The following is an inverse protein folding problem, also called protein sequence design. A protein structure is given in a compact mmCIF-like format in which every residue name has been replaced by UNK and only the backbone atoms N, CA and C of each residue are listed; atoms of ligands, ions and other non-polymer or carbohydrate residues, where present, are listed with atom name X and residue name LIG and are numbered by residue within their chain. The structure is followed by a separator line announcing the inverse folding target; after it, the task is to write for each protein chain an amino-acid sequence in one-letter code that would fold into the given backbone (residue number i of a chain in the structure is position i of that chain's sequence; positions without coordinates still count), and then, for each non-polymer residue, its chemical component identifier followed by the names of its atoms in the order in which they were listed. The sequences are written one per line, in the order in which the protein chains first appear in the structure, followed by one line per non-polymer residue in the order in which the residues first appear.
data_IF_850158901435
#
_entry.id   IF_850158901435
#
_cell.length_a   1.000
_cell.length_b   1.000
_cell.length_c   1.000
_cell.angle_alpha   90.00
_cell.angle_beta   90.00
_cell.angle_gamma   90.00
#
_symmetry.space_group_name_H-M   'P 1'
#
loop_
_entity.id
_entity.type
_entity.pdbx_description
1 polymer ?
#
# COMPACT_ATOMS: atom_id res chain seq x y z
N UNK A 1 20.60 59.25 28.22
CA UNK A 1 19.87 58.44 28.60
C UNK A 1 18.61 58.04 27.65
N UNK A 2 19.14 57.71 26.40
CA UNK A 2 18.05 57.27 25.67
C UNK A 2 17.80 55.18 25.79
N UNK A 3 16.34 55.31 26.10
CA UNK A 3 16.39 53.65 26.23
C UNK A 3 15.09 53.41 24.95
N UNK A 4 15.99 52.73 24.36
CA UNK A 4 15.10 52.13 22.98
C UNK A 4 14.31 50.89 23.19
N UNK A 5 13.23 51.30 23.24
CA UNK A 5 12.05 50.38 23.37
C UNK A 5 12.13 49.53 22.21
N UNK A 6 12.79 47.97 21.72
CA UNK A 6 12.98 47.63 20.95
C UNK A 6 11.25 46.51 20.51
N UNK A 7 10.76 46.82 19.92
CA UNK A 7 9.11 46.40 19.48
C UNK A 7 9.65 45.27 18.62
N UNK A 8 9.35 44.20 19.34
CA UNK A 8 9.34 42.96 18.06
C UNK A 8 8.34 42.81 17.22
N UNK A 9 8.75 42.63 16.28
CA UNK A 9 7.63 42.40 14.63
C UNK A 9 7.20 41.16 15.12
N UNK A 10 5.19 41.59 14.74
CA UNK A 10 4.81 40.29 14.99
C UNK A 10 4.89 39.49 13.69
N UNK A 11 5.11 39.96 12.69
CA UNK A 11 5.45 39.18 11.96
C UNK A 11 6.19 37.90 11.68
N UNK A 12 7.41 37.70 13.06
CA UNK A 12 8.43 36.54 12.63
C UNK A 12 7.90 35.69 13.79
N UNK A 13 6.10 35.63 14.44
CA UNK A 13 6.15 34.71 15.09
C UNK A 13 5.18 33.91 14.04
N UNK A 14 4.63 34.30 12.93
CA UNK A 14 3.78 32.91 12.29
C UNK A 14 4.66 32.29 11.43
N UNK A 15 6.25 32.30 11.29
CA UNK A 15 6.62 31.47 10.59
C UNK A 15 7.27 30.30 11.09
N UNK A 16 6.90 30.24 12.45
CA UNK A 16 7.42 29.19 13.27
C UNK A 16 6.96 27.79 13.19
N UNK A 17 5.85 27.74 12.68
CA UNK A 17 4.61 26.70 12.84
C UNK A 17 4.80 25.32 11.59
N UNK A 18 5.35 25.64 10.57
CA UNK A 18 5.59 24.87 9.51
C UNK A 18 7.27 24.02 9.59
N UNK A 19 8.17 24.11 10.68
CA UNK A 19 9.36 23.38 10.69
C UNK A 19 9.13 22.22 10.46
N UNK A 20 10.68 21.26 10.02
CA UNK A 20 10.10 19.91 10.05
C UNK A 20 9.92 19.50 11.30
N UNK A 21 9.62 17.94 12.05
CA UNK A 21 9.84 17.62 13.35
C UNK A 21 11.03 17.33 13.88
N UNK A 22 11.44 18.49 14.87
CA UNK A 22 12.93 17.78 15.32
C UNK A 22 13.25 16.76 16.15
N UNK A 23 14.29 16.30 16.30
CA UNK A 23 14.95 14.83 16.35
C UNK A 23 14.31 14.29 17.88
N UNK A 24 13.97 15.59 19.18
CA UNK A 24 13.48 15.13 19.92
C UNK A 24 11.99 14.75 20.27
N UNK A 25 11.22 14.77 19.01
CA UNK A 25 10.15 14.69 19.21
C UNK A 25 9.68 13.51 18.16
N UNK A 26 10.21 12.73 17.38
CA UNK A 26 10.41 12.01 15.99
C UNK A 26 10.30 10.90 16.95
N UNK A 27 9.48 9.77 16.94
CA UNK A 27 8.69 8.60 17.71
C UNK A 27 10.12 7.32 16.58
N UNK A 28 11.17 7.67 17.09
CA UNK A 28 12.32 6.09 16.39
C UNK A 28 11.67 5.05 15.65
N UNK A 29 10.75 4.30 16.82
CA UNK A 29 10.60 2.86 16.52
C UNK A 29 9.19 2.97 15.48
N UNK A 30 8.57 4.13 15.11
CA UNK A 30 8.10 4.00 14.08
C UNK A 30 8.91 4.18 12.59
N UNK A 31 9.98 4.86 12.55
CA UNK A 31 10.59 5.24 11.50
C UNK A 31 11.55 3.76 11.28
N UNK A 32 12.20 3.09 12.24
CA UNK A 32 12.66 1.49 12.08
C UNK A 32 11.67 1.06 11.67
N UNK A 33 10.61 0.79 12.07
CA UNK A 33 9.41 -0.29 11.65
C UNK A 33 9.03 0.17 10.10
N UNK A 34 9.22 1.32 9.66
CA UNK A 34 8.91 2.01 8.39
C UNK A 34 10.07 0.93 7.77
N UNK A 35 11.04 1.48 8.81
CA UNK A 35 12.50 0.87 7.35
C UNK A 35 12.40 -0.74 7.10
N UNK A 36 12.05 -1.36 7.65
CA UNK A 36 12.22 -2.39 8.18
C UNK A 36 11.06 -3.26 6.83
N UNK A 37 9.86 -2.41 7.07
CA UNK A 37 8.62 -3.13 6.13
C UNK A 37 9.19 -2.48 4.66
N UNK A 38 9.72 -1.51 4.49
CA UNK A 38 9.86 -1.31 3.17
C UNK A 38 11.24 -2.12 2.65
N UNK A 39 12.01 -2.07 3.52
CA UNK A 39 13.00 -3.59 2.86
C UNK A 39 12.46 -4.89 2.75
N UNK A 40 11.75 -5.48 3.57
CA UNK A 40 10.31 -6.57 3.40
C UNK A 40 9.78 -6.31 1.50
N UNK A 41 9.49 -5.46 1.66
CA UNK A 41 8.82 -5.23 0.70
C UNK A 41 9.92 -5.07 -0.71
N UNK A 42 10.48 -4.82 -0.48
CA UNK A 42 11.67 -4.36 -1.89
C UNK A 42 12.21 -6.36 -1.48
N UNK A 43 12.20 -7.25 -0.88
CA UNK A 43 12.63 -8.64 -1.13
C UNK A 43 11.76 -9.54 -1.93
N UNK A 44 10.41 -8.89 -1.99
CA UNK A 44 9.40 -9.07 -2.90
C UNK A 44 9.43 -8.73 -3.95
N UNK A 45 9.67 -7.50 -3.98
CA UNK A 45 9.93 -6.75 -5.29
C UNK A 45 10.84 -7.70 -6.15
N UNK A 46 11.92 -8.32 -5.98
CA UNK A 46 12.93 -8.94 -6.60
C UNK A 46 12.79 -9.31 -7.55
N UNK A 47 11.85 -10.16 -6.99
CA UNK A 47 11.17 -11.26 -7.76
C UNK A 47 10.64 -10.69 -9.36
N UNK A 48 10.04 -10.19 -9.37
CA UNK A 48 8.66 -8.68 -10.03
C UNK A 48 9.97 -7.87 -11.62
N UNK A 49 11.35 -7.82 -10.50
CA UNK A 49 12.26 -7.51 -10.98
C UNK A 49 13.52 -8.02 -12.40
N UNK A 50 13.57 -9.30 -11.44
CA UNK A 50 14.40 -10.02 -12.32
C UNK A 50 13.81 -11.84 -13.29
N UNK A 51 12.33 -11.54 -12.90
CA UNK A 51 11.62 -12.65 -13.65
C UNK A 51 10.26 -12.13 -13.90
N UNK A 52 9.30 -12.90 -15.25
CA UNK A 52 8.37 -12.72 -15.86
C UNK A 52 7.36 -12.08 -14.81
N UNK A 53 6.79 -10.74 -14.80
CA UNK A 53 5.51 -10.62 -14.03
C UNK A 53 4.69 -11.63 -13.34
N UNK A 54 4.37 -12.47 -14.27
CA UNK A 54 3.63 -14.02 -13.89
C UNK A 54 4.20 -14.51 -12.84
N UNK A 55 5.18 -14.94 -12.15
CA UNK A 55 6.23 -15.43 -11.61
C UNK A 55 5.75 -14.89 -10.07
N UNK A 56 5.49 -14.12 -10.44
CA UNK A 56 5.13 -13.00 -8.81
C UNK A 56 3.82 -13.84 -8.35
N UNK A 57 3.19 -13.73 -9.15
CA UNK A 57 1.60 -14.45 -8.39
C UNK A 57 1.80 -15.70 -8.26
N UNK A 58 2.50 -16.27 -9.31
CA UNK A 58 2.54 -18.13 -9.69
C UNK A 58 3.70 -18.72 -9.83
N UNK A 59 4.58 -18.94 -8.22
CA UNK A 59 5.51 -20.10 -8.36
C UNK A 59 5.90 -21.09 -9.72
N UNK A 60 4.95 -21.71 -10.13
CA UNK A 60 4.90 -22.83 -10.70
C UNK A 60 5.13 -22.20 -12.02
N UNK A 61 5.12 -21.12 -12.40
CA UNK A 61 5.39 -20.20 -14.14
C UNK A 61 6.39 -20.33 -14.56
N UNK A 62 7.43 -20.43 -13.45
CA UNK A 62 8.82 -20.72 -13.73
C UNK A 62 9.40 -21.87 -13.82
N UNK A 63 9.73 -22.79 -14.44
CA UNK A 63 9.70 -24.08 -13.90
C UNK A 63 11.20 -24.66 -13.08
N UNK A 64 12.17 -23.02 -12.98
CA UNK A 64 13.38 -23.22 -12.16
C UNK A 64 13.24 -22.84 -11.03
N UNK A 65 11.66 -22.67 -10.43
CA UNK A 65 11.29 -23.03 -8.95
C UNK A 65 10.96 -24.27 -7.84
N UNK A 66 12.07 -25.18 -8.20
CA UNK A 66 12.02 -26.58 -7.11
C UNK A 66 12.40 -26.50 -6.13
N UNK A 67 12.78 -27.52 -5.41
CA UNK A 67 13.70 -27.66 -4.36
C UNK A 67 13.87 -26.87 -3.53
N UNK A 68 15.00 -25.98 -3.16
CA UNK A 68 15.32 -24.98 -2.08
C UNK A 68 14.79 -23.56 -2.28
N UNK A 69 14.42 -22.92 -3.66
CA UNK A 69 14.05 -22.32 -4.39
C UNK A 69 12.66 -21.88 -4.29
N UNK A 70 11.57 -23.00 -4.36
CA UNK A 70 10.17 -23.11 -4.05
C UNK A 70 10.12 -22.77 -2.66
N UNK A 71 10.81 -23.45 -1.66
CA UNK A 71 10.95 -23.29 -0.03
C UNK A 71 11.15 -21.95 -0.04
N UNK A 72 11.98 -21.45 -0.62
CA UNK A 72 12.31 -19.71 0.14
C UNK A 72 11.14 -19.10 -0.41
N UNK A 73 10.43 -18.98 -1.84
CA UNK A 73 9.60 -18.18 -2.79
C UNK A 73 8.59 -18.30 -1.54
N UNK A 74 8.06 -19.78 -0.93
CA UNK A 74 6.66 -19.80 -0.10
C UNK A 74 7.03 -19.15 1.27
N UNK A 75 8.10 -19.40 2.06
CA UNK A 75 8.69 -18.69 3.12
C UNK A 75 8.74 -16.90 2.67
N UNK A 76 8.98 -16.51 2.39
CA UNK A 76 9.08 -15.10 1.43
C UNK A 76 7.36 -14.79 1.48
N UNK A 77 6.54 -15.42 0.86
CA UNK A 77 5.28 -15.19 0.70
C UNK A 77 4.36 -15.04 1.47
N UNK A 78 4.72 -15.97 2.63
CA UNK A 78 3.97 -16.23 3.83
C UNK A 78 4.58 -15.09 4.97
N UNK A 79 5.71 -14.86 5.01
CA UNK A 79 6.71 -14.30 5.96
C UNK A 79 6.86 -12.61 6.00
N UNK A 80 6.46 -12.19 4.84
CA UNK A 80 7.24 -11.03 3.68
C UNK A 80 6.17 -10.71 3.36
N UNK A 81 5.60 -11.12 2.42
CA UNK A 81 4.64 -10.44 1.48
C UNK A 81 3.12 -9.64 1.82
N UNK A 82 2.41 -10.31 2.66
CA UNK A 82 1.22 -9.74 3.68
C UNK A 82 1.58 -9.25 4.74
N UNK A 83 2.61 -9.22 5.52
CA UNK A 83 2.71 -9.41 6.97
C UNK A 83 3.67 -7.64 6.65
N UNK A 84 4.76 -7.33 5.59
CA UNK A 84 5.60 -6.42 4.97
C UNK A 84 4.51 -5.03 4.71
N UNK A 85 3.76 -5.83 3.89
CA UNK A 85 2.58 -4.76 3.16
C UNK A 85 1.70 -4.15 4.44
N UNK A 86 1.02 -5.05 5.49
CA UNK A 86 0.45 -4.46 6.57
C UNK A 86 0.62 -4.01 6.97
N UNK A 87 2.05 -4.19 8.06
CA UNK A 87 3.04 -3.34 8.24
C UNK A 87 2.89 -1.89 8.06
N UNK A 88 3.23 -1.58 6.79
CA UNK A 88 3.40 -0.32 5.80
C UNK A 88 2.21 0.30 6.03
N UNK A 89 1.36 -0.45 5.60
CA UNK A 89 -0.47 0.53 5.02
C UNK A 89 -0.71 0.63 6.81
N UNK A 90 -0.82 0.38 8.25
CA UNK A 90 -0.83 0.73 9.29
C UNK A 90 0.17 1.63 9.71
N UNK A 91 1.08 1.53 9.45
CA UNK A 91 2.08 3.50 9.45
C UNK A 91 1.82 3.89 8.64
N UNK A 92 1.42 4.03 7.60
CA UNK A 92 1.05 4.89 6.63
C UNK A 92 -0.54 5.92 7.35
N UNK A 93 -1.81 4.54 8.00
CA UNK A 93 -2.45 5.20 8.33
C UNK A 93 -2.27 6.16 9.86
N UNK A 94 -0.90 5.50 10.69
CA UNK A 94 -0.55 6.25 12.00
C UNK A 94 0.21 7.84 11.50
N UNK A 95 0.65 7.51 10.11
CA UNK A 95 1.46 8.81 10.30
C UNK A 95 0.64 9.85 9.96
N UNK A 96 -0.56 9.24 8.69
CA UNK A 96 -1.47 10.44 8.37
C UNK A 96 -2.25 10.87 9.75
N UNK A 97 -2.73 10.04 11.02
CA UNK A 97 -3.36 10.89 12.09
C UNK A 97 -2.08 11.75 12.88
N UNK A 98 -0.91 11.19 12.73
CA UNK A 98 0.23 12.22 13.28
C UNK A 98 0.38 13.58 12.93
N UNK A 99 0.29 13.24 11.22
CA UNK A 99 0.31 14.65 10.58
C UNK A 99 -1.03 15.88 11.15
N UNK A 100 -2.27 14.96 10.65
CA UNK A 100 -3.68 16.03 10.81
C UNK A 100 -3.66 16.17 12.25
N UNK A 101 -3.18 15.77 13.70
CA UNK A 101 -3.57 16.25 14.91
C UNK A 101 -2.66 16.64 15.47
N UNK A 102 -1.82 17.51 15.09
CA UNK A 102 -0.81 18.33 15.67
C UNK A 102 -1.67 19.28 16.13
N UNK A 103 -1.69 20.02 17.82
CA UNK A 103 -2.11 20.36 18.68
C UNK A 103 -1.82 21.80 18.22
N UNK A 104 -0.60 22.64 17.88
CA UNK A 104 -0.85 23.94 17.28
C UNK A 104 -0.36 24.31 16.33
N UNK A 105 -0.87 23.71 15.37
CA UNK A 105 -0.67 23.87 13.80
C UNK A 105 -1.94 24.39 13.16
N UNK A 106 -2.04 25.41 12.61
CA UNK A 106 -2.89 25.69 11.31
C UNK A 106 -3.42 24.98 11.18
N UNK A 107 -4.85 24.49 10.99
CA UNK A 107 -5.80 23.30 10.00
C UNK A 107 -5.63 23.65 8.96
N UNK A 108 -5.65 24.63 8.45
CA UNK A 108 -5.58 25.21 6.83
C UNK A 108 -4.09 25.30 6.19
N UNK A 109 -3.15 25.28 6.71
CA UNK A 109 -1.84 25.19 6.40
C UNK A 109 -1.67 23.05 6.72
N UNK A 110 -1.93 22.89 7.74
CA UNK A 110 -1.67 21.35 7.83
C UNK A 110 -2.71 20.37 6.35
N UNK A 111 -3.96 21.35 6.41
CA UNK A 111 -4.74 20.73 5.52
C UNK A 111 -4.17 20.68 3.69
N UNK A 112 -3.41 22.02 3.67
CA UNK A 112 -2.73 22.15 2.37
C UNK A 112 -1.54 21.45 2.08
N UNK A 113 -0.52 21.50 3.14
CA UNK A 113 0.42 20.68 2.94
C UNK A 113 0.42 19.03 3.14
N UNK A 114 -1.21 18.80 3.48
CA UNK A 114 -1.53 17.12 3.31
C UNK A 114 -1.89 16.91 1.94
N UNK A 115 -3.09 17.96 1.65
CA UNK A 115 -3.05 17.59 -0.07
C UNK A 115 -2.17 17.49 -1.22
N UNK A 116 -1.38 18.33 -1.09
CA UNK A 116 -0.10 18.39 -1.93
C UNK A 116 0.63 17.27 -1.98
N UNK A 117 1.34 16.89 -0.71
CA UNK A 117 2.17 15.81 -0.65
C UNK A 117 1.23 14.31 -1.08
N UNK A 118 0.10 14.43 -0.50
CA UNK A 118 -0.87 13.23 -1.59
C UNK A 118 -0.56 13.09 -2.74
N UNK A 119 -1.42 14.26 -3.33
CA UNK A 119 -1.08 14.49 -4.85
C UNK A 119 0.04 14.64 -5.59
N UNK A 120 1.21 15.04 -5.06
CA UNK A 120 2.66 14.36 -5.28
C UNK A 120 3.12 12.81 -5.16
N UNK A 121 2.48 12.02 -4.34
CA UNK A 121 2.56 10.34 -4.64
C UNK A 121 1.50 10.03 -5.37
N UNK A 122 0.13 10.54 -6.23
CA UNK A 122 -0.31 10.18 -6.82
C UNK A 122 0.37 10.14 -8.21
N UNK A 123 1.31 11.43 -8.69
CA UNK A 123 1.78 11.85 -10.00
C UNK A 123 3.20 11.38 -9.95
N UNK A 124 3.93 10.68 -8.68
CA UNK A 124 4.77 10.64 -8.96
C UNK A 124 4.53 8.53 -8.97
N UNK A 125 3.23 7.99 -8.48
CA UNK A 125 2.80 6.82 -8.79
C UNK A 125 2.17 6.69 -10.41
N UNK A 126 1.54 7.40 -10.89
CA UNK A 126 1.07 7.31 -12.26
C UNK A 126 2.77 7.33 -13.22
N UNK A 127 3.62 8.78 -12.78
CA UNK A 127 4.98 8.40 -13.95
C UNK A 127 5.43 7.08 -13.83
N UNK A 128 5.86 6.52 -12.40
CA UNK A 128 5.92 5.14 -12.21
C UNK A 128 5.55 3.98 -13.15
N UNK A 129 4.11 3.82 -12.84
CA UNK A 129 3.61 3.68 -13.56
C UNK A 129 3.58 3.35 -15.32
N UNK A 130 3.34 4.58 -15.46
CA UNK A 130 3.36 5.00 -17.38
C UNK A 130 4.76 4.89 -18.04
N UNK A 131 5.70 5.50 -17.29
CA UNK A 131 7.16 6.06 -17.63
C UNK A 131 7.65 4.73 -17.52
N UNK A 132 7.95 4.74 -15.94
CA UNK A 132 8.33 3.56 -15.49
C UNK A 132 8.30 1.94 -16.08
N UNK A 133 7.25 2.31 -15.99
CA UNK A 133 6.09 0.79 -16.81
C UNK A 133 6.53 -0.46 -15.62
N UNK A 134 6.34 0.32 -14.29
CA UNK A 134 6.26 -0.65 -13.15
C UNK A 134 4.94 -0.61 -12.52
N UNK A 135 4.15 -1.73 -13.31
CA UNK A 135 2.81 -2.05 -12.45
C UNK A 135 2.83 -2.32 -10.98
N UNK A 136 3.83 -2.67 -10.37
CA UNK A 136 3.83 -3.20 -9.08
C UNK A 136 4.39 -1.18 -7.96
N UNK A 137 3.67 -0.70 -8.59
CA UNK A 137 3.76 0.55 -7.74
C UNK A 137 2.71 0.66 -6.49
N UNK A 138 3.45 1.28 -5.47
CA UNK A 138 2.47 1.16 -4.00
C UNK A 138 2.23 2.95 -3.83
N UNK A 139 2.79 3.69 -4.90
CA UNK A 139 2.31 5.08 -4.84
C UNK A 139 1.13 5.84 -4.82
N UNK A 140 0.98 5.22 -5.89
CA UNK A 140 -0.23 5.64 -6.78
C UNK A 140 -1.35 4.76 -5.81
N UNK A 141 -1.58 4.12 -5.31
CA UNK A 141 -2.49 3.15 -4.76
C UNK A 141 -2.42 3.98 -2.71
N UNK A 142 -1.43 4.32 -2.21
CA UNK A 142 -1.12 5.05 -1.25
C UNK A 142 -1.60 6.26 -1.35
N UNK A 143 -1.65 7.17 -2.34
CA UNK A 143 -1.97 8.15 -2.85
C UNK A 143 -3.29 8.15 -2.87
N UNK A 144 -3.95 7.51 -3.34
CA UNK A 144 -5.67 7.40 -3.71
C UNK A 144 -6.20 7.54 -2.02
N UNK A 145 -5.81 5.92 -1.47
CA UNK A 145 -6.17 6.10 -0.34
C UNK A 145 -6.04 7.13 0.63
N UNK A 146 -4.51 7.71 0.97
CA UNK A 146 -4.61 8.94 1.57
C UNK A 146 -5.45 9.56 1.46
N UNK A 147 -6.51 10.27 0.31
CA UNK A 147 -7.34 11.02 0.45
C UNK A 147 -8.87 10.81 0.23
N UNK A 148 -8.94 9.20 0.28
CA UNK A 148 -10.22 8.87 1.29
C UNK A 148 -9.85 9.02 2.64
N UNK A 149 -8.44 8.55 2.92
CA UNK A 149 -8.74 8.60 4.64
C UNK A 149 -8.86 9.40 5.20
N UNK A 150 -8.17 11.14 4.65
CA UNK A 150 -8.99 12.38 4.77
C UNK A 150 -10.70 12.62 5.36
N UNK A 151 -11.34 11.98 4.11
CA UNK A 151 -12.93 11.99 4.91
C UNK A 151 -13.52 11.46 6.09
N UNK A 152 -12.50 10.25 6.49
CA UNK A 152 -12.97 9.68 7.67
C UNK A 152 -12.27 10.37 8.62
N UNK A 153 -11.45 11.28 8.79
CA UNK A 153 -10.20 12.03 9.63
C UNK A 153 -10.65 12.33 11.34
N UNK A 154 -12.81 12.02 10.74
CA UNK A 154 -13.28 12.77 12.53
C UNK A 154 -14.42 11.04 13.13
N UNK A 155 -13.85 10.35 12.21
CA UNK A 155 -14.49 9.32 12.81
C UNK A 155 -13.92 8.66 14.04
N UNK A 156 -14.24 8.15 14.67
CA UNK A 156 -14.04 7.32 15.89
C UNK A 156 -13.26 6.35 16.08
N UNK A 157 -12.38 6.12 16.21
CA UNK A 157 -11.09 4.37 16.29
C UNK A 157 -12.36 3.14 16.27
N UNK A 158 -13.89 3.30 17.08
CA UNK A 158 -14.45 2.46 17.15
C UNK A 158 -15.09 1.90 15.71
N UNK A 159 -15.86 3.12 15.37
CA UNK A 159 -16.06 3.32 13.55
C UNK A 159 -15.49 3.02 12.87
N UNK A 160 -14.15 3.37 12.14
CA UNK A 160 -12.98 2.84 11.62
C UNK A 160 -12.93 1.51 11.61
N UNK A 161 -12.85 0.88 12.87
CA UNK A 161 -12.75 -0.42 13.22
C UNK A 161 -13.51 -1.19 12.59
N UNK A 162 -15.02 -0.93 12.70
CA UNK A 162 -16.40 -1.71 12.43
C UNK A 162 -16.07 -1.17 10.81
N UNK A 163 -15.73 -0.29 10.52
CA UNK A 163 -16.02 -0.03 8.92
C UNK A 163 -14.64 -1.39 8.19
N UNK A 164 -13.51 -1.33 9.25
CA UNK A 164 -12.50 -2.13 8.01
C UNK A 164 -12.71 -3.18 8.32
N UNK A 165 -13.43 -3.67 9.39
CA UNK A 165 -13.94 -5.15 9.65
C UNK A 165 -14.98 -5.44 8.65
N UNK A 166 -15.62 -4.60 8.04
CA UNK A 166 -16.86 -5.00 7.14
C UNK A 166 -16.29 -5.12 5.78
N UNK A 167 -15.32 -3.94 5.42
CA UNK A 167 -14.74 -4.04 4.17
C UNK A 167 -14.19 -5.37 4.23
N UNK A 168 -13.03 -5.59 4.80
CA UNK A 168 -11.91 -6.92 5.55
C UNK A 168 -13.24 -8.47 5.09
N UNK A 169 -14.27 -8.40 5.94
CA UNK A 169 -15.32 -9.85 5.29
C UNK A 169 -15.77 -9.95 3.87
N UNK A 170 -16.19 -7.88 3.62
CA UNK A 170 -16.58 -8.22 1.91
C UNK A 170 -15.35 -8.79 1.32
N UNK A 171 -14.28 -8.35 1.59
CA UNK A 171 -13.07 -9.16 0.54
C UNK A 171 -13.08 -9.92 0.90
N UNK A 172 -12.96 -10.75 2.04
CA UNK A 172 -12.49 -12.59 2.06
C UNK A 172 -13.95 -12.85 1.75
N UNK A 173 -15.35 -12.81 1.23
CA UNK A 173 -16.16 -13.16 1.04
C UNK A 173 -16.28 -13.22 -0.69
N UNK A 174 -15.80 -12.62 -1.21
CA UNK A 174 -15.46 -11.79 -2.63
C UNK A 174 -14.05 -12.77 -3.16
N UNK A 175 -13.31 -12.70 -2.32
CA UNK A 175 -11.95 -13.29 -2.81
C UNK A 175 -12.53 -14.74 -2.65
N UNK A 176 -12.82 -15.46 -1.86
CA UNK A 176 -13.50 -17.18 -1.61
C UNK A 176 -14.54 -17.09 -2.89
N UNK A 177 -15.06 -16.22 -3.21
CA UNK A 177 -16.66 -16.95 -4.30
C UNK A 177 -15.71 -16.85 -5.91
N UNK A 178 -14.35 -15.68 -6.22
CA UNK A 178 -13.77 -15.97 -7.04
C UNK A 178 -12.74 -17.09 -6.96
N UNK A 179 -12.54 -17.73 -5.93
CA UNK A 179 -11.53 -19.05 -6.08
C UNK A 179 -12.27 -20.03 -6.01
N UNK A 180 -13.60 -20.14 -5.36
CA UNK A 180 -14.94 -21.38 -6.19
C UNK A 180 -15.35 -20.93 -7.44
N UNK A 181 -15.10 -19.97 -7.95
CA UNK A 181 -15.70 -20.14 -9.54
C UNK A 181 -14.89 -20.87 -10.17
N UNK A 182 -13.68 -20.26 -9.87
CA UNK A 182 -12.03 -20.48 -11.12
C UNK A 182 -11.98 -21.73 -10.73
N UNK A 183 -12.45 -22.89 -9.52
CA UNK A 183 -12.16 -24.40 -9.63
C UNK A 183 -13.30 -24.57 -10.56
N UNK A 184 -14.22 -24.26 -10.48
CA UNK A 184 -15.74 -24.99 -10.75
C UNK A 184 -15.46 -24.74 -12.51
N UNK A 185 -14.41 -24.04 -13.10
CA UNK A 185 -14.32 -23.61 -14.11
C UNK A 185 -12.92 -24.45 -14.91
N UNK A 186 -12.31 -24.54 -13.99
CA UNK A 186 -11.25 -25.76 -13.91
C UNK A 186 -11.55 -26.87 -14.33
N UNK A 187 -12.29 -27.28 -13.57
CA UNK A 187 -13.10 -28.96 -13.20
C UNK A 187 -13.60 -29.12 -15.11
N UNK A 188 -14.41 -27.97 -15.28
CA UNK A 188 -15.18 -28.04 -16.71
C UNK A 188 -14.58 -28.13 -17.86
N UNK A 189 -13.00 -27.61 -18.00
CA UNK A 189 -11.97 -27.52 -18.61
C UNK A 189 -11.51 -28.84 -18.60
N UNK A 190 -10.92 -29.39 -17.52
CA UNK A 190 -10.96 -30.77 -17.92
C UNK A 190 -11.24 -32.09 -17.91
N UNK A 191 -12.51 -31.92 -17.36
CA UNK A 191 -13.84 -32.63 -18.26
C UNK A 191 -13.68 -32.36 -19.98
N UNK A 192 -13.71 -31.17 -20.30
CA UNK A 192 -14.03 -30.88 -22.04
C UNK A 192 -12.45 -31.69 -22.07
N UNK A 193 -11.43 -31.21 -22.00
CA UNK A 193 -9.99 -31.78 -22.31
C UNK A 193 -10.00 -33.33 -22.42
N UNK A 194 -10.81 -33.86 -21.63
CA UNK A 194 -10.62 -35.65 -21.40
C UNK A 194 -12.03 -36.44 -22.45
N UNK A 195 -12.41 -35.25 -23.26
CA UNK A 195 -13.56 -36.06 -24.11
C UNK A 195 -12.71 -36.23 -25.41
N UNK A 196 -12.14 -37.53 -25.89
CA UNK A 196 -11.98 -38.65 -27.08
C UNK A 196 -12.33 -37.52 -27.96
N UNK A 197 -10.91 -36.92 -28.76
CA UNK A 197 -10.72 -35.61 -30.00
C UNK A 197 -11.90 -36.72 -30.91
N UNK A 198 -12.23 -37.66 -30.91
CA UNK A 198 -13.73 -38.09 -32.05
C UNK A 198 -14.79 -37.17 -31.74
N UNK A 199 -14.95 -36.81 -30.81
CA UNK A 199 -16.44 -35.55 -30.32
C UNK A 199 -16.06 -34.19 -31.20
N UNK A 200 -14.84 -33.75 -30.95
CA UNK A 200 -14.64 -32.48 -31.41
C UNK A 200 -15.27 -32.40 -32.60
N UNK A 201 -14.86 -33.06 -33.87
CA UNK A 201 -15.39 -32.89 -35.14
C UNK A 201 -16.72 -32.96 -35.49
N UNK A 202 -17.82 -33.21 -34.57
CA UNK A 202 -19.01 -33.70 -35.26
C UNK A 202 -19.96 -32.52 -34.29
N UNK A 203 -19.76 -31.72 -33.62
CA UNK A 203 -20.11 -30.01 -33.33
C UNK A 203 -20.18 -29.13 -34.50
N UNK A 204 -19.34 -29.51 -35.12
CA UNK A 204 -18.62 -28.31 -36.42
C UNK A 204 -19.57 -28.10 -37.82
N UNK A 205 -19.96 -29.60 -38.05
CA UNK A 205 -20.75 -29.99 -39.51
C UNK A 205 -21.77 -29.51 -39.03
#
# INVERSE_FOLDING_TARGET
MVESTYTADPASETAATASPVTRKVRIRSIDTLRGVALLGILLMNIIAFGLPYASYFNPVFDSNLEGINLSTYIAMDIFVEGSMRGIFSMLFGAGFLLFITKPDADEDLVRGLYFRRTVLLILIGVFNAYILVWPGDILFTYGVAGLLLYVFRHYSAKKLALISGVIFALLAIMHTASHMGSRGLREEVLEIEALPASIELNEVQ
#
